data_IF_414066965678
#
_entry.id   IF_414066965678
#
_cell.length_a   1.000
_cell.length_b   1.000
_cell.length_c   1.000
_cell.angle_alpha   90.00
_cell.angle_beta   90.00
_cell.angle_gamma   90.00
#
_symmetry.space_group_name_H-M   'P 1'
#
loop_
_entity.id
_entity.type
_entity.pdbx_description
1 polymer ?
#
# COMPACT_ATOMS: atom_id res chain seq x y z
N UNK A 1 -3.86 7.83 -26.21
CA UNK A 1 -4.37 8.10 -24.90
C UNK A 1 -5.94 8.44 -25.41
N UNK A 2 -6.64 8.25 -24.78
CA UNK A 2 -8.15 8.24 -24.46
C UNK A 2 -8.84 9.74 -24.21
N UNK A 3 -8.78 10.83 -25.16
CA UNK A 3 -8.94 12.05 -25.30
C UNK A 3 -10.19 12.62 -23.83
N UNK A 4 -9.70 13.06 -23.05
CA UNK A 4 -10.78 13.96 -21.62
C UNK A 4 -11.56 14.92 -21.88
N UNK A 5 -12.29 15.26 -22.28
CA UNK A 5 -12.69 17.08 -22.33
C UNK A 5 -13.07 17.35 -20.93
N UNK A 6 -13.95 16.63 -20.37
CA UNK A 6 -14.18 17.19 -18.98
C UNK A 6 -13.35 16.19 -17.60
N UNK A 7 -13.51 16.89 -16.42
CA UNK A 7 -12.22 16.86 -15.28
C UNK A 7 -12.84 16.79 -14.12
N UNK A 8 -13.30 15.66 -13.16
CA UNK A 8 -13.97 15.89 -11.80
C UNK A 8 -12.79 15.70 -10.59
N UNK A 9 -12.44 16.44 -10.14
CA UNK A 9 -11.88 16.57 -9.01
C UNK A 9 -13.09 16.45 -7.64
N UNK A 10 -12.12 15.16 -6.96
CA UNK A 10 -13.01 14.60 -5.76
C UNK A 10 -12.55 15.30 -4.70
N UNK A 11 -12.57 15.94 -3.56
CA UNK A 11 -11.84 15.56 -2.16
C UNK A 11 -12.74 14.66 -0.83
N UNK A 12 -12.28 13.80 -1.02
CA UNK A 12 -13.12 12.73 0.16
C UNK A 12 -13.03 13.33 1.76
N UNK A 13 -14.21 13.20 2.04
CA UNK A 13 -13.84 13.00 3.86
C UNK A 13 -14.85 11.84 3.98
N UNK A 14 -14.69 11.99 5.65
CA UNK A 14 -15.48 10.69 6.23
C UNK A 14 -17.54 10.41 5.58
N UNK A 15 -18.00 11.64 5.21
CA UNK A 15 -19.46 12.38 5.42
C UNK A 15 -19.94 12.70 4.00
N UNK A 16 -18.94 13.01 3.41
CA UNK A 16 -19.27 14.49 2.50
C UNK A 16 -17.99 13.89 1.32
N UNK A 17 -18.40 14.62 -0.01
CA UNK A 17 -17.65 14.36 -0.83
C UNK A 17 -17.76 15.76 -1.94
N UNK A 18 -16.80 17.08 -1.56
CA UNK A 18 -16.33 17.95 -2.14
C UNK A 18 -16.36 17.83 -3.80
N UNK A 19 -17.28 17.95 -4.60
CA UNK A 19 -16.87 17.66 -6.02
C UNK A 19 -16.76 18.91 -6.97
N UNK A 20 -15.50 18.97 -7.54
CA UNK A 20 -15.37 19.99 -8.79
C UNK A 20 -15.31 19.79 -9.99
N UNK A 21 -16.25 19.92 -10.54
CA UNK A 21 -16.31 19.45 -12.03
C UNK A 21 -15.43 20.90 -12.84
N UNK A 22 -14.75 20.61 -13.56
CA UNK A 22 -14.00 21.48 -15.01
C UNK A 22 -14.91 21.16 -16.23
N UNK A 23 -15.66 21.91 -16.48
CA UNK A 23 -16.54 22.21 -17.89
C UNK A 23 -15.47 22.62 -19.03
N UNK A 24 -14.82 23.50 -18.93
CA UNK A 24 -13.80 23.76 -19.81
C UNK A 24 -12.84 24.63 -19.15
N UNK A 25 -11.73 23.66 -19.75
CA UNK A 25 -9.79 24.29 -19.46
C UNK A 25 -9.41 25.38 -19.97
N UNK A 26 -9.85 25.78 -20.98
CA UNK A 26 -9.43 27.10 -21.65
C UNK A 26 -9.70 28.63 -20.76
N UNK A 27 -11.70 28.61 -20.58
CA UNK A 27 -11.91 29.32 -19.87
C UNK A 27 -11.97 29.49 -18.74
N UNK A 28 -11.66 28.15 -17.79
CA UNK A 28 -11.44 27.72 -16.53
C UNK A 28 -13.02 27.91 -15.56
N UNK A 29 -13.78 27.68 -16.35
CA UNK A 29 -15.65 27.31 -16.19
C UNK A 29 -15.51 26.01 -15.39
N UNK A 30 -15.65 25.72 -13.81
CA UNK A 30 -15.62 24.93 -13.10
C UNK A 30 -16.54 25.35 -12.12
N UNK A 31 -17.13 24.30 -11.62
CA UNK A 31 -18.14 24.37 -10.85
C UNK A 31 -17.94 23.32 -9.82
N UNK A 32 -18.65 23.60 -8.18
CA UNK A 32 -18.56 23.02 -7.23
C UNK A 32 -19.77 22.32 -6.41
N UNK A 33 -19.68 21.56 -6.31
CA UNK A 33 -21.19 20.87 -5.25
C UNK A 33 -20.70 19.83 -4.05
N UNK A 34 -21.22 19.33 -3.32
CA UNK A 34 -21.29 18.92 -2.04
C UNK A 34 -22.37 17.82 -2.29
N UNK A 35 -21.85 16.31 -2.12
CA UNK A 35 -22.92 15.25 -1.82
C UNK A 35 -22.23 14.57 -0.61
N UNK A 36 -23.04 13.70 -0.36
CA UNK A 36 -23.05 12.34 0.69
C UNK A 36 -21.72 11.56 0.38
N UNK A 37 -20.85 11.08 1.20
CA UNK A 37 -19.89 9.96 1.02
C UNK A 37 -20.62 8.37 1.03
N UNK A 38 -21.67 8.49 -0.18
CA UNK A 38 -22.75 7.55 -0.39
C UNK A 38 -22.92 6.19 -0.90
N UNK A 39 -23.50 5.36 -1.52
CA UNK A 39 -23.42 5.37 -2.32
C UNK A 39 -24.60 6.18 -3.86
N UNK A 40 -25.69 6.35 -2.42
CA UNK A 40 -27.29 7.42 -2.76
C UNK A 40 -26.13 9.00 -3.37
N UNK A 41 -25.47 9.38 -2.89
CA UNK A 41 -24.70 10.46 -2.89
C UNK A 41 -23.34 10.56 -3.81
N UNK A 42 -22.76 9.17 -4.28
CA UNK A 42 -22.04 9.41 -5.76
C UNK A 42 -22.71 8.90 -7.09
N UNK A 43 -24.35 8.24 -7.08
CA UNK A 43 -24.75 8.02 -7.63
C UNK A 43 -25.81 9.32 -8.31
N UNK A 44 -25.47 9.98 -7.29
CA UNK A 44 -26.22 12.00 -8.08
C UNK A 44 -25.39 12.40 -8.16
N UNK A 45 -23.83 12.37 -8.21
CA UNK A 45 -23.11 12.99 -8.86
C UNK A 45 -23.47 12.91 -10.82
N UNK A 46 -23.41 11.46 -10.85
CA UNK A 46 -23.79 10.76 -11.89
C UNK A 46 -24.91 11.83 -12.68
N UNK A 47 -26.07 12.05 -11.86
CA UNK A 47 -27.31 11.90 -12.37
C UNK A 47 -26.48 13.67 -12.70
N UNK A 48 -26.23 14.57 -12.12
CA UNK A 48 -26.12 16.26 -11.78
C UNK A 48 -25.12 16.15 -12.91
N UNK A 49 -24.08 15.20 -13.75
CA UNK A 49 -23.45 15.59 -14.78
C UNK A 49 -24.32 14.91 -15.98
N UNK A 50 -24.70 13.79 -16.26
CA UNK A 50 -25.76 13.69 -17.50
C UNK A 50 -26.96 14.80 -17.29
N UNK A 51 -27.22 15.54 -16.71
CA UNK A 51 -28.43 16.74 -16.76
C UNK A 51 -27.86 17.97 -17.31
N UNK A 52 -26.42 18.27 -17.03
CA UNK A 52 -25.59 19.09 -17.50
C UNK A 52 -25.20 18.73 -19.13
N UNK A 53 -25.55 17.05 -19.37
CA UNK A 53 -24.94 17.10 -20.97
C UNK A 53 -23.86 16.56 -21.19
N UNK A 54 -23.10 15.95 -19.66
CA UNK A 54 -21.42 15.65 -19.68
C UNK A 54 -21.48 14.45 -20.15
N UNK A 55 -20.64 14.09 -21.56
CA UNK A 55 -20.16 12.93 -21.46
C UNK A 55 -19.72 12.27 -20.75
N UNK A 56 -19.81 11.34 -20.04
CA UNK A 56 -18.80 10.66 -19.02
C UNK A 56 -18.35 9.82 -19.63
N UNK A 57 -17.94 9.29 -20.99
CA UNK A 57 -16.89 8.60 -21.26
C UNK A 57 -15.95 9.57 -21.57
N UNK A 58 -15.76 10.69 -22.03
CA UNK A 58 -15.01 12.12 -21.97
C UNK A 58 -14.49 12.71 -20.71
N UNK A 59 -15.01 12.27 -19.28
CA UNK A 59 -14.82 12.52 -17.83
C UNK A 59 -14.09 11.89 -17.52
N UNK A 60 -12.81 12.19 -16.78
CA UNK A 60 -11.68 11.90 -15.96
C UNK A 60 -12.05 12.05 -14.24
N UNK A 61 -12.48 11.57 -13.68
CA UNK A 61 -12.47 11.40 -11.90
C UNK A 61 -10.81 11.47 -11.71
N UNK A 62 -10.98 12.39 -10.63
CA UNK A 62 -9.63 12.44 -10.24
C UNK A 62 -9.65 12.77 -8.73
N UNK A 63 -9.20 11.93 -7.74
CA UNK A 63 -9.33 12.04 -6.23
C UNK A 63 -7.92 11.29 -5.49
N UNK A 64 -8.01 12.07 -3.80
CA UNK A 64 -6.83 11.69 -2.90
C UNK A 64 -6.92 10.27 -2.84
N UNK A 65 -5.90 9.24 -2.27
CA UNK A 65 -5.92 8.30 -1.58
C UNK A 65 -6.33 8.60 0.08
N UNK A 66 -7.85 8.30 0.51
CA UNK A 66 -8.15 8.73 2.05
C UNK A 66 -8.37 7.35 2.92
N UNK A 67 -7.59 6.59 2.38
CA UNK A 67 -7.71 4.54 2.66
C UNK A 67 -9.58 4.68 2.97
N UNK A 68 -9.91 3.61 3.84
CA UNK A 68 -11.08 3.09 3.67
C UNK A 68 -12.37 4.24 2.74
N UNK A 69 -12.45 5.46 3.27
CA UNK A 69 -13.16 6.33 2.54
C UNK A 69 -13.30 6.45 1.18
N UNK A 70 -12.05 6.19 0.37
CA UNK A 70 -12.02 6.11 -0.65
C UNK A 70 -13.21 4.72 -1.24
N UNK A 71 -13.08 3.70 -0.67
CA UNK A 71 -13.65 2.81 -1.58
C UNK A 71 -15.45 2.70 -2.17
N UNK A 72 -15.80 3.57 -1.34
CA UNK A 72 -17.78 3.72 -1.70
C UNK A 72 -17.53 4.69 -3.27
N UNK A 73 -16.99 5.52 -3.47
CA UNK A 73 -16.67 5.99 -4.96
C UNK A 73 -15.99 5.19 -5.59
N UNK A 74 -14.87 4.66 -5.22
CA UNK A 74 -14.22 3.74 -6.47
C UNK A 74 -15.29 2.03 -6.71
N UNK A 75 -15.92 2.01 -5.84
CA UNK A 75 -17.03 0.65 -6.28
C UNK A 75 -17.62 1.29 -7.62
N UNK A 76 -18.55 2.73 -7.04
CA UNK A 76 -19.51 3.03 -8.00
C UNK A 76 -19.04 3.48 -9.16
N UNK A 77 -17.70 4.50 -9.43
CA UNK A 77 -17.34 4.59 -10.33
C UNK A 77 -16.87 3.18 -11.53
N UNK A 78 -16.02 2.12 -10.81
CA UNK A 78 -15.95 0.75 -11.86
C UNK A 78 -17.41 0.24 -11.94
N UNK A 79 -18.46 0.62 -11.37
CA UNK A 79 -19.58 -0.73 -11.41
C UNK A 79 -20.29 0.64 -12.58
N UNK A 80 -20.00 1.92 -12.63
CA UNK A 80 -20.61 2.99 -14.24
C UNK A 80 -19.51 2.26 -15.15
N UNK A 81 -18.58 1.90 -14.73
CA UNK A 81 -17.15 1.57 -16.12
C UNK A 81 -16.35 3.07 -16.26
N UNK A 82 -16.77 3.53 -15.44
CA UNK A 82 -15.93 5.16 -15.30
C UNK A 82 -14.66 5.60 -15.25
N UNK A 83 -13.71 5.97 -15.92
CA UNK A 83 -12.59 6.20 -15.60
C UNK A 83 -12.09 7.18 -14.53
N UNK A 84 -11.69 6.62 -13.36
CA UNK A 84 -10.59 7.51 -12.65
C UNK A 84 -9.19 7.24 -12.65
N UNK A 85 -8.79 8.19 -11.65
CA UNK A 85 -7.60 8.40 -11.09
C UNK A 85 -7.52 8.50 -9.76
N UNK A 86 -7.11 7.59 -9.00
CA UNK A 86 -6.10 7.45 -7.83
C UNK A 86 -5.11 8.37 -7.46
N UNK A 87 -4.76 9.54 -6.82
CA UNK A 87 -3.61 10.50 -6.44
C UNK A 87 -2.95 9.88 -5.52
N UNK A 88 -1.41 9.70 -5.09
CA UNK A 88 -1.27 10.21 -3.82
C UNK A 88 -1.27 11.61 -3.06
N UNK A 89 -2.01 11.35 -1.96
CA UNK A 89 -1.86 13.16 -1.33
C UNK A 89 -0.30 13.98 -1.74
N UNK A 90 0.43 13.55 -1.50
CA UNK A 90 1.68 14.70 -1.66
C UNK A 90 2.12 14.70 -3.28
N UNK A 91 1.69 14.07 -4.33
CA UNK A 91 1.73 14.44 -5.39
C UNK A 91 0.81 15.76 -5.65
N UNK A 92 0.08 15.57 -5.22
CA UNK A 92 -1.44 16.52 -5.02
C UNK A 92 -0.72 17.69 -4.65
N UNK A 93 -0.33 17.81 -3.46
CA UNK A 93 0.39 18.89 -2.64
C UNK A 93 1.67 18.91 -3.45
N UNK A 94 2.80 18.84 -3.34
CA UNK A 94 3.74 19.14 -4.66
C UNK A 94 3.06 20.00 -6.11
N UNK A 95 1.90 19.08 -6.12
CA UNK A 95 1.77 20.28 -7.70
C UNK A 95 1.16 22.14 -7.75
N UNK A 96 0.67 22.30 -5.96
CA UNK A 96 -0.28 23.35 -5.70
C UNK A 96 0.62 24.34 -5.71
N UNK A 97 1.85 24.28 -5.58
CA UNK A 97 3.26 25.98 -5.38
C UNK A 97 2.51 26.34 -4.18
N UNK A 98 3.07 27.67 -3.99
CA UNK A 98 2.69 27.97 -2.91
C UNK A 98 1.17 28.65 -2.59
N UNK A 99 0.61 27.90 -1.96
CA UNK A 99 -0.59 28.37 -1.66
C UNK A 99 -1.35 28.43 0.10
N UNK A 100 -1.98 29.97 0.16
CA UNK A 100 -2.31 30.44 0.84
C UNK A 100 -3.36 30.44 1.26
N UNK A 101 -4.41 29.69 2.77
CA UNK A 101 -5.45 28.77 3.24
C UNK A 101 -5.84 27.41 2.61
N UNK A 102 -6.52 27.06 3.06
CA UNK A 102 -7.06 25.45 3.32
C UNK A 102 -8.69 25.30 3.55
N UNK A 103 -9.23 24.72 2.11
CA UNK A 103 -10.74 24.51 2.52
C UNK A 103 -10.94 23.33 1.04
N UNK A 104 -11.91 22.66 1.61
CA UNK A 104 -12.40 21.47 0.90
C UNK A 104 -12.52 21.61 -0.56
N UNK A 105 -13.66 22.59 -1.11
CA UNK A 105 -13.61 23.57 -1.91
C UNK A 105 -12.38 23.43 -2.95
N UNK A 106 -11.33 24.51 -2.48
CA UNK A 106 -10.06 24.12 -3.12
C UNK A 106 -9.54 23.30 -2.95
N UNK A 107 -9.67 22.38 -1.85
CA UNK A 107 -9.01 21.26 -2.36
C UNK A 107 -9.57 20.10 -3.64
N UNK A 108 -10.68 20.19 -3.58
CA UNK A 108 -11.08 19.21 -4.77
C UNK A 108 -10.76 20.54 -6.14
N UNK A 109 -11.05 21.48 -6.21
CA UNK A 109 -10.43 22.06 -7.35
C UNK A 109 -9.31 21.98 -7.34
N UNK A 110 -8.49 22.05 -7.14
CA UNK A 110 -6.47 21.68 -6.81
C UNK A 110 -6.67 20.16 -7.56
N UNK A 111 -7.22 19.41 -7.10
CA UNK A 111 -7.31 17.38 -7.35
C UNK A 111 -7.72 17.56 -9.10
N UNK A 112 -8.86 18.90 -9.25
CA UNK A 112 -8.99 18.40 -10.52
C UNK A 112 -7.80 19.31 -11.63
N UNK A 113 -7.90 20.02 -11.39
CA UNK A 113 -6.07 20.72 -11.68
C UNK A 113 -5.08 20.07 -12.16
N UNK A 114 -4.99 19.49 -10.80
CA UNK A 114 -3.53 17.97 -11.05
C UNK A 114 -3.78 17.21 -12.63
N UNK A 115 -5.17 16.81 -12.36
CA UNK A 115 -5.87 15.56 -13.34
C UNK A 115 -5.48 16.32 -14.90
N UNK A 116 -5.78 17.94 -15.09
CA UNK A 116 -5.89 18.16 -16.31
C UNK A 116 -3.85 18.42 -16.70
N UNK A 117 -3.45 19.17 -15.57
CA UNK A 117 -2.22 19.53 -15.73
C UNK A 117 -0.94 18.02 -15.62
N UNK A 118 -1.15 16.51 -15.07
CA UNK A 118 -0.54 15.87 -15.64
C UNK A 118 -0.97 14.66 -16.53
N UNK A 119 -2.04 15.27 -17.21
CA UNK A 119 -2.50 14.19 -17.98
C UNK A 119 -1.67 13.12 -18.75
N UNK A 120 -0.69 13.66 -18.81
CA UNK A 120 0.60 12.79 -19.74
C UNK A 120 1.20 11.76 -18.67
N UNK A 121 1.03 11.47 -17.14
CA UNK A 121 1.59 10.89 -16.55
C UNK A 121 0.19 9.92 -15.95
N UNK A 122 -1.00 10.01 -16.71
CA UNK A 122 -2.49 9.32 -16.06
C UNK A 122 -2.19 7.77 -15.90
N UNK A 123 -2.38 7.11 -14.79
CA UNK A 123 -2.78 5.66 -14.79
C UNK A 123 -4.13 5.40 -14.32
N UNK A 124 -4.79 5.12 -15.01
CA UNK A 124 -6.35 4.52 -14.44
C UNK A 124 -6.25 3.49 -13.19
N UNK A 125 -6.80 4.22 -12.47
CA UNK A 125 -6.93 3.31 -11.31
C UNK A 125 -8.05 2.35 -11.33
N UNK A 126 -8.02 0.75 -10.51
CA UNK A 126 -8.64 -0.54 -10.65
C UNK A 126 -8.88 -0.47 -9.16
N UNK A 127 -10.38 -0.87 -8.82
CA UNK A 127 -10.31 -1.68 -7.69
C UNK A 127 -9.83 -2.86 -7.95
N UNK A 128 -9.25 -3.29 -6.42
CA UNK A 128 -8.49 -4.76 -6.27
C UNK A 128 -9.86 -5.44 -6.07
N UNK A 129 -9.21 -6.90 -6.29
CA UNK A 129 -11.06 -7.93 -6.15
C UNK A 129 -11.30 -7.76 -4.95
N UNK A 130 -12.22 -7.94 -4.78
CA UNK A 130 -13.31 -8.09 -2.96
C UNK A 130 -12.12 -8.81 -2.49
N UNK A 131 -11.74 -9.84 -2.72
CA UNK A 131 -11.07 -10.55 -1.82
C UNK A 131 -9.86 -10.10 -1.06
N UNK A 132 -9.26 -9.26 -1.91
CA UNK A 132 -7.84 -8.70 -1.33
C UNK A 132 -8.55 -7.32 -1.41
N UNK A 133 -8.87 -6.72 -1.34
CA UNK A 133 -9.82 -5.58 -0.43
C UNK A 133 -10.23 -6.11 1.07
N UNK A 134 -11.05 -7.20 1.12
CA UNK A 134 -11.01 -7.78 2.52
C UNK A 134 -10.01 -8.17 2.96
N UNK A 135 -8.72 -8.70 2.64
CA UNK A 135 -7.64 -9.44 3.00
C UNK A 135 -6.64 -7.73 3.65
N UNK A 136 -7.09 -7.03 2.91
CA UNK A 136 -6.05 -5.64 3.02
C UNK A 136 -6.93 -5.00 4.68
N UNK A 137 -8.33 -5.05 4.86
CA UNK A 137 -9.05 -4.58 5.86
C UNK A 137 -9.08 -6.09 7.35
N UNK A 138 -8.77 -6.61 7.04
CA UNK A 138 -8.22 -7.72 8.08
C UNK A 138 -6.96 -8.01 8.33
N UNK A 139 -5.88 -7.88 7.34
CA UNK A 139 -4.48 -7.16 8.35
C UNK A 139 -4.39 -5.87 8.99
N UNK A 140 -5.05 -4.88 8.31
CA UNK A 140 -5.00 -3.72 9.26
C UNK A 140 -5.28 -4.01 9.96
N UNK A 141 -6.56 -4.84 10.45
CA UNK A 141 -6.96 -5.05 12.22
C UNK A 141 -6.20 -5.56 13.00
N UNK A 142 -5.70 -7.08 11.82
CA UNK A 142 -4.13 -7.53 12.67
C UNK A 142 -3.16 -6.76 13.04
N UNK A 143 -2.81 -5.76 12.76
CA UNK A 143 -1.91 -5.37 12.65
C UNK A 143 -2.04 -4.07 14.10
N UNK A 144 -3.61 -3.90 14.19
CA UNK A 144 -3.86 -3.16 15.42
C UNK A 144 -3.61 -3.86 16.34
N UNK A 145 -4.15 -5.24 16.63
CA UNK A 145 -4.18 -6.07 17.88
C UNK A 145 -2.53 -6.35 17.89
N UNK A 146 -1.94 -6.73 17.09
CA UNK A 146 -0.72 -6.97 17.45
C UNK A 146 -0.07 -5.71 17.98
N UNK A 147 -0.08 -4.65 17.45
CA UNK A 147 0.39 -3.68 18.29
C UNK A 147 -0.36 -2.98 19.82
N UNK A 148 -1.33 -3.83 19.79
CA UNK A 148 -2.00 -3.23 21.20
C UNK A 148 -1.47 -4.54 22.11
N UNK A 149 -0.94 -5.86 21.59
CA UNK A 149 -0.38 -6.94 22.33
C UNK A 149 1.17 -6.50 22.79
N UNK A 150 1.31 -5.42 22.06
CA UNK A 150 3.39 -4.88 22.40
C UNK A 150 3.12 -4.36 23.94
N UNK A 151 2.14 -3.08 23.43
CA UNK A 151 1.78 -2.16 24.54
C UNK A 151 1.30 -3.19 25.91
N UNK A 152 0.45 -4.03 25.73
CA UNK A 152 0.22 -4.68 27.10
C UNK A 152 1.31 -5.89 27.58
N UNK A 153 2.15 -5.89 27.13
CA UNK A 153 3.37 -7.12 27.13
C UNK A 153 4.42 -6.18 27.21
N UNK A 154 4.83 -5.08 27.93
CA UNK A 154 5.63 -4.46 28.70
C UNK A 154 5.29 -4.15 30.31
N UNK A 155 4.30 -4.76 30.63
CA UNK A 155 3.94 -4.23 31.87
C UNK A 155 5.05 -5.42 33.07
N UNK A 156 5.85 -5.86 32.20
CA UNK A 156 6.80 -7.00 33.20
C UNK A 156 7.88 -5.98 33.65
N UNK A 157 8.24 -4.74 32.46
CA UNK A 157 9.38 -4.24 33.05
C UNK A 157 9.14 -3.15 34.10
N UNK A 158 7.83 -2.69 34.78
CA UNK A 158 7.57 -2.14 35.46
C UNK A 158 7.39 -2.60 37.13
N UNK A 159 7.42 -3.97 37.22
CA UNK A 159 7.68 -4.79 38.43
C UNK A 159 9.00 -4.17 39.89
N UNK A 160 9.48 -3.93 39.40
CA UNK A 160 10.04 -2.88 40.32
C UNK A 160 10.27 -1.65 41.04
N UNK A 161 9.11 -1.07 40.23
CA UNK A 161 8.63 0.73 40.49
C UNK A 161 7.31 0.64 40.90
N UNK A 162 6.81 -0.45 41.28
CA UNK A 162 5.48 -0.45 42.42
C UNK A 162 5.59 -1.17 43.14
N UNK A 163 4.44 -1.11 43.83
CA UNK A 163 4.01 -1.83 44.91
C UNK A 163 3.75 -3.52 44.49
N UNK A 164 4.05 -4.63 45.12
CA UNK A 164 3.66 -5.92 44.62
C UNK A 164 1.94 -6.11 44.36
N UNK A 165 1.24 -5.58 45.36
CA UNK A 165 -0.14 -5.69 45.57
C UNK A 165 -0.43 -5.31 44.29
N UNK A 166 -0.25 -3.85 44.04
CA UNK A 166 -1.02 -3.54 42.77
C UNK A 166 -0.28 -3.86 41.42
N UNK A 167 1.02 -4.40 41.43
CA UNK A 167 1.40 -5.05 39.80
C UNK A 167 0.95 -6.26 40.08
N UNK A 168 0.26 -6.96 40.96
CA UNK A 168 -0.41 -8.46 40.57
C UNK A 168 -1.82 -7.87 39.99
N UNK A 169 -2.98 -7.37 40.87
CA UNK A 169 -4.02 -6.94 39.87
C UNK A 169 -3.85 -6.34 38.21
N UNK A 170 -2.81 -5.38 38.16
CA UNK A 170 -2.03 -4.82 36.86
C UNK A 170 -1.87 -5.88 35.73
N UNK A 171 -1.12 -7.15 36.77
CA UNK A 171 -0.64 -8.13 35.65
C UNK A 171 -1.88 -9.16 35.43
N UNK A 172 -2.63 -8.96 36.53
CA UNK A 172 -3.92 -10.22 36.34
C UNK A 172 -5.28 -9.74 35.14
N UNK A 173 -5.11 -8.16 35.04
CA UNK A 173 -6.10 -7.43 34.36
C UNK A 173 -5.41 -7.31 32.91
N UNK A 174 -3.86 -7.11 32.72
CA UNK A 174 -3.45 -7.29 31.79
C UNK A 174 -3.47 -8.88 30.62
N UNK A 175 -3.01 -9.75 31.58
CA UNK A 175 -3.23 -11.01 30.94
C UNK A 175 -4.39 -11.18 31.07
N UNK A 176 -5.77 -11.58 31.09
CA UNK A 176 -6.84 -11.11 30.73
C UNK A 176 -7.49 -10.53 29.81
N UNK A 177 -6.89 -9.51 29.60
CA UNK A 177 -6.42 -8.65 28.05
C UNK A 177 -5.86 -8.94 26.63
N UNK A 178 -4.56 -9.59 27.41
CA UNK A 178 -3.78 -10.16 26.49
C UNK A 178 -4.43 -11.31 25.63
N UNK A 179 -5.02 -12.47 26.42
CA UNK A 179 -5.59 -13.75 26.60
C UNK A 179 -6.44 -13.29 25.21
N UNK A 180 -7.78 -12.50 25.53
CA UNK A 180 -8.82 -11.97 24.39
C UNK A 180 -8.16 -11.70 23.07
N UNK A 181 -7.02 -10.72 22.95
CA UNK A 181 -6.44 -10.09 22.31
C UNK A 181 -5.78 -11.60 21.40
N UNK A 182 -5.28 -12.57 21.71
CA UNK A 182 -4.66 -13.19 21.05
C UNK A 182 -5.71 -14.30 20.25
N UNK A 183 -6.81 -14.28 21.09
CA UNK A 183 -8.08 -14.78 20.32
C UNK A 183 -8.31 -14.39 18.86
N UNK A 184 -8.60 -13.21 19.38
CA UNK A 184 -8.82 -12.20 18.53
C UNK A 184 -8.04 -11.92 16.83
N UNK A 185 -6.96 -12.19 17.38
CA UNK A 185 -5.49 -12.27 16.71
C UNK A 185 -5.69 -13.27 15.58
N UNK A 186 -6.01 -14.71 16.45
CA UNK A 186 -6.40 -16.17 15.62
C UNK A 186 -7.44 -16.07 14.75
N UNK A 187 -8.63 -15.21 15.10
CA UNK A 187 -9.56 -15.22 14.73
C UNK A 187 -9.33 -14.60 12.97
N UNK A 188 -8.81 -13.08 12.93
CA UNK A 188 -8.35 -12.86 12.11
C UNK A 188 -7.45 -13.46 10.86
N UNK A 189 -6.50 -14.27 11.93
CA UNK A 189 -5.71 -14.91 10.90
C UNK A 189 -5.93 -16.33 10.17
N UNK A 190 -7.23 -16.94 10.66
CA UNK A 190 -7.74 -17.95 10.29
C UNK A 190 -8.78 -17.43 9.32
N UNK A 191 -9.33 -16.40 9.49
CA UNK A 191 -10.42 -15.71 8.51
C UNK A 191 -9.57 -15.29 7.22
N UNK A 192 -8.37 -14.76 7.46
CA UNK A 192 -7.28 -13.90 6.12
C UNK A 192 -6.95 -15.41 5.12
N UNK A 193 -6.74 -16.56 6.37
CA UNK A 193 -6.50 -17.58 5.55
C UNK A 193 -7.78 -18.47 4.31
N UNK A 194 -8.86 -18.40 5.09
CA UNK A 194 -9.71 -18.76 4.20
C UNK A 194 -10.08 -17.99 2.97
N UNK A 195 -10.26 -16.83 2.94
CA UNK A 195 -10.33 -15.96 1.81
C UNK A 195 -9.17 -16.37 1.16
N UNK A 196 -7.89 -16.84 1.11
CA UNK A 196 -7.30 -17.31 0.54
C UNK A 196 -7.15 -18.52 -0.09
N UNK A 197 -8.03 -19.76 0.68
CA UNK A 197 -7.94 -20.74 0.47
C UNK A 197 -9.40 -21.11 -0.53
N UNK A 198 -10.10 -20.10 -0.17
CA UNK A 198 -11.53 -20.60 -1.36
C UNK A 198 -11.30 -19.16 -2.89
N UNK A 199 -10.03 -18.86 -3.29
CA UNK A 199 -10.18 -18.48 -4.36
C UNK A 199 -8.42 -19.09 -5.01
N UNK A 200 -9.01 -19.35 -6.04
CA UNK A 200 -7.89 -20.33 -6.38
C UNK A 200 -6.57 -19.92 -7.06
N UNK A 201 -6.91 -19.05 -7.62
CA UNK A 201 -5.86 -17.59 -8.17
C UNK A 201 -4.86 -17.49 -6.58
N UNK A 202 -5.28 -16.63 -5.61
CA UNK A 202 -4.89 -16.09 -4.50
C UNK A 202 -4.02 -17.55 -3.76
N UNK A 203 -4.86 -18.81 -3.49
CA UNK A 203 -4.03 -19.73 -2.76
C UNK A 203 -3.04 -20.33 -3.70
N UNK A 204 -2.88 -20.43 -5.10
CA UNK A 204 -1.62 -20.51 -6.15
C UNK A 204 -0.46 -19.33 -5.92
N UNK A 205 -1.02 -17.95 -5.83
CA UNK A 205 -0.21 -17.25 -5.50
C UNK A 205 0.74 -17.01 -4.25
N UNK A 206 -0.16 -17.73 -3.66
CA UNK A 206 0.45 -17.56 -2.22
C UNK A 206 1.34 -18.69 -2.06
N UNK A 207 1.02 -19.44 -2.47
CA UNK A 207 1.71 -20.82 -2.04
C UNK A 207 3.05 -20.36 -2.74
N UNK A 208 2.92 -20.43 -4.30
CA UNK A 208 4.25 -19.72 -5.11
C UNK A 208 5.19 -18.73 -4.34
N UNK A 209 4.31 -17.96 -3.68
CA UNK A 209 5.44 -17.10 -2.52
C UNK A 209 5.79 -17.60 -1.52
N UNK A 210 5.39 -18.43 -1.34
CA UNK A 210 5.89 -18.79 0.21
C UNK A 210 6.97 -19.74 0.01
N UNK A 211 6.85 -20.53 -1.24
CA UNK A 211 8.10 -21.43 -1.42
C UNK A 211 9.30 -20.25 -1.87
N UNK A 212 9.57 -19.19 -1.87
CA UNK A 212 10.49 -18.49 -1.86
C UNK A 212 11.04 -18.69 -0.44
N UNK A 213 12.52 -18.79 -0.27
CA UNK A 213 13.57 -18.25 1.64
C UNK A 213 13.19 -17.33 1.64
N UNK A 214 12.82 -17.06 2.79
CA UNK A 214 12.78 -15.97 3.81
C UNK A 214 11.08 -15.54 3.84
N UNK A 215 10.59 -16.12 3.28
CA UNK A 215 8.98 -15.37 2.80
C UNK A 215 8.13 -16.37 3.52
N UNK A 216 7.66 -15.76 5.25
CA UNK A 216 6.53 -15.96 6.02
C UNK A 216 5.58 -16.42 5.51
N UNK A 217 4.40 -16.64 5.85
CA UNK A 217 3.18 -16.26 5.78
C UNK A 217 2.23 -15.26 5.73
N UNK A 218 2.45 -13.91 6.56
CA UNK A 218 2.43 -12.98 6.77
C UNK A 218 2.71 -11.91 5.44
N UNK A 219 4.11 -12.30 5.33
CA UNK A 219 4.98 -11.67 4.06
C UNK A 219 4.14 -12.25 2.74
N UNK A 220 3.79 -12.81 2.50
CA UNK A 220 3.37 -13.73 1.36
C UNK A 220 1.96 -13.03 1.21
N UNK A 221 1.18 -13.14 2.26
CA UNK A 221 -0.38 -12.24 2.60
C UNK A 221 0.17 -10.72 2.13
N UNK A 222 0.93 -10.27 2.39
CA UNK A 222 0.95 -8.81 2.29
C UNK A 222 1.38 -8.53 0.62
N UNK A 223 2.20 -9.25 0.10
CA UNK A 223 3.00 -9.23 -1.24
C UNK A 223 1.33 -9.21 -2.45
N UNK A 224 0.78 -9.86 -2.00
CA UNK A 224 -0.77 -9.94 -2.64
C UNK A 224 -1.76 -8.86 -2.71
N UNK A 225 -1.83 -8.36 -1.07
CA UNK A 225 -2.55 -6.59 -1.09
C UNK A 225 -1.60 -6.05 -1.64
N UNK A 226 -0.59 -5.91 -1.12
CA UNK A 226 0.50 -4.29 -1.76
C UNK A 226 0.48 -4.90 -3.40
N UNK A 227 0.52 -5.67 -3.78
CA UNK A 227 0.69 -5.77 -5.51
C UNK A 227 -0.75 -6.19 -6.44
N UNK A 228 -1.99 -6.22 -5.28
CA UNK A 228 -3.27 -5.99 -6.19
C UNK A 228 -2.86 -7.55 -6.91
N UNK A 229 -2.44 -8.60 -6.17
CA UNK A 229 -2.82 -9.57 -6.85
C UNK A 229 -1.66 -9.68 -8.14
N UNK A 230 -0.86 -9.23 -8.24
CA UNK A 230 0.50 -8.82 -9.24
C UNK A 230 -0.04 -7.94 -10.56
N UNK A 231 -1.29 -7.16 -10.07
CA UNK A 231 -1.80 -6.63 -11.08
C UNK A 231 -1.41 -5.58 -11.10
N UNK A 232 -0.86 -4.48 -9.97
CA UNK A 232 -0.53 -3.03 -10.13
C UNK A 232 0.93 -2.88 -9.79
N UNK A 233 2.09 -4.16 -10.72
CA UNK A 233 3.21 -3.83 -10.82
C UNK A 233 3.60 -4.80 -11.72
N UNK A 234 3.65 -4.31 -12.92
CA UNK A 234 4.65 -4.74 -14.51
C UNK A 234 6.13 -5.64 -14.15
N UNK A 235 6.97 -4.85 -13.15
CA UNK A 235 8.32 -5.77 -12.43
C UNK A 235 8.69 -5.37 -11.26
N UNK A 236 9.38 -6.24 -10.88
CA UNK A 236 10.00 -6.53 -9.59
C UNK A 236 10.85 -4.52 -9.17
N UNK A 237 11.29 -4.29 -10.09
CA UNK A 237 12.40 -3.38 -9.94
C UNK A 237 11.31 -1.96 -9.00
N UNK A 238 10.05 -2.25 -10.17
CA UNK A 238 9.28 -0.96 -9.45
C UNK A 238 8.36 -1.20 -8.57
N UNK A 239 8.13 -2.57 -7.86
CA UNK A 239 8.00 -2.82 -7.00
C UNK A 239 8.98 -2.57 -5.56
N UNK A 240 10.29 -2.56 -5.88
CA UNK A 240 11.42 -2.59 -5.30
C UNK A 240 11.59 -0.75 -4.73
N UNK A 241 10.86 0.19 -5.26
CA UNK A 241 10.52 1.22 -5.55
C UNK A 241 9.65 1.62 -4.73
N UNK A 242 8.41 0.81 -4.82
CA UNK A 242 7.40 0.89 -3.58
C UNK A 242 7.69 0.95 -2.39
N UNK A 243 8.54 -0.35 -2.26
CA UNK A 243 8.93 -1.13 -0.87
C UNK A 243 9.94 -0.48 0.00
N UNK A 244 10.50 0.78 -0.91
CA UNK A 244 11.63 1.70 -0.43
C UNK A 244 12.97 0.83 -0.16
N UNK A 245 13.28 -0.10 -1.39
CA UNK A 245 14.79 -1.39 -1.20
C UNK A 245 15.23 -0.51 -1.84
N UNK A 246 15.12 -0.25 -3.63
CA UNK A 246 15.92 0.32 -4.81
C UNK A 246 16.11 1.84 -3.93
N UNK A 247 17.70 1.18 -4.42
CA UNK A 247 18.71 2.54 -3.94
C UNK A 247 18.60 3.79 -5.66
N UNK A 248 19.01 5.00 -5.15
CA UNK A 248 18.70 5.96 -6.08
C UNK A 248 19.66 6.99 -5.62
N UNK A 249 20.30 6.88 -6.95
CA UNK A 249 21.72 8.35 -6.87
C UNK A 249 21.20 9.65 -6.20
N UNK A 250 22.14 10.17 -5.98
CA UNK A 250 21.79 11.12 -5.49
C UNK A 250 22.82 12.40 -5.47
N UNK A 251 22.55 12.87 -6.92
CA UNK A 251 23.85 13.97 -7.73
C UNK A 251 23.09 15.28 -8.11
N UNK A 252 23.76 16.63 -7.93
CA UNK A 252 23.60 17.56 -8.74
C UNK A 252 24.45 18.47 -8.99
N UNK A 253 25.01 18.38 -10.25
CA UNK A 253 26.29 19.02 -10.45
C UNK A 253 27.00 18.63 -10.34
N UNK A 254 28.41 19.37 -10.76
CA UNK A 254 29.95 18.55 -10.19
C UNK A 254 29.94 18.88 -8.50
N UNK A 255 29.45 19.62 -8.08
CA UNK A 255 29.48 19.90 -6.99
C UNK A 255 29.04 18.99 -5.16
N UNK A 256 27.65 18.58 -6.08
CA UNK A 256 26.53 17.52 -5.06
C UNK A 256 26.95 15.71 -5.02
N UNK A 257 28.07 15.05 -4.52
CA UNK A 257 28.25 13.86 -4.89
C UNK A 257 27.57 13.06 -3.46
N UNK A 258 26.20 12.90 -3.78
CA UNK A 258 25.71 12.14 -2.28
C UNK A 258 25.83 11.08 -2.52
N UNK A 259 25.95 9.83 -1.68
CA UNK A 259 26.09 8.16 -1.72
C UNK A 259 24.44 8.24 -2.32
N UNK A 260 24.59 7.11 -2.88
CA UNK A 260 22.91 6.09 -3.16
C UNK A 260 22.32 5.70 -1.89
N UNK A 261 21.09 6.25 -1.60
CA UNK A 261 20.27 6.36 -0.39
C UNK A 261 18.82 5.67 -1.50
N UNK A 262 18.07 4.70 -0.14
CA UNK A 262 17.00 4.52 -0.42
C UNK A 262 15.53 5.30 -0.15
N UNK A 263 14.69 5.48 -0.64
CA UNK A 263 13.65 6.90 -0.46
C UNK A 263 12.61 6.59 0.77
N UNK A 264 12.92 7.33 1.73
CA UNK A 264 11.56 7.44 2.30
C UNK A 264 10.47 6.99 2.49
N UNK A 265 10.01 7.90 1.17
CA UNK A 265 8.20 7.43 0.50
C UNK A 265 8.32 6.04 -0.10
N UNK A 266 7.74 5.45 0.91
CA UNK A 266 8.06 3.47 1.10
C UNK A 266 6.69 3.04 1.24
N UNK A 267 6.58 2.10 1.25
CA UNK A 267 5.75 1.28 1.92
C UNK A 267 6.52 0.63 3.42
N UNK A 268 6.26 1.16 4.14
CA UNK A 268 6.90 0.76 5.53
C UNK A 268 6.93 -0.46 5.86
N UNK A 269 5.58 -1.29 6.27
CA UNK A 269 5.12 -2.16 6.27
C UNK A 269 6.06 -3.46 5.73
N UNK A 270 5.86 -3.24 4.06
CA UNK A 270 6.31 -3.96 3.04
C UNK A 270 8.16 -4.23 3.65
N UNK A 271 8.52 -2.92 3.61
CA UNK A 271 9.94 -3.06 3.82
C UNK A 271 10.20 -3.62 5.17
N UNK A 272 9.45 -3.50 6.12
CA UNK A 272 9.68 -4.30 7.52
C UNK A 272 9.60 -5.60 7.50
N UNK A 273 8.44 -6.18 6.34
CA UNK A 273 8.58 -7.83 6.60
C UNK A 273 9.87 -8.26 5.53
N UNK A 274 10.29 -7.75 4.64
CA UNK A 274 11.26 -7.53 3.74
C UNK A 274 12.54 -7.62 4.51
N UNK A 275 12.93 -6.70 5.70
CA UNK A 275 14.34 -6.84 6.56
C UNK A 275 13.63 -8.15 7.71
N UNK A 276 12.45 -8.81 7.96
CA UNK A 276 12.91 -9.81 8.84
C UNK A 276 12.87 -11.08 8.06
N UNK A 277 11.98 -10.99 6.70
CA UNK A 277 12.29 -12.10 5.91
C UNK A 277 14.02 -11.99 5.18
N UNK A 278 14.41 -10.81 5.17
CA UNK A 278 15.91 -10.74 4.50
C UNK A 278 17.20 -12.00 6.02
N UNK A 279 16.24 -11.35 7.49
CA UNK A 279 17.20 -12.21 8.15
C UNK A 279 17.03 -13.47 7.83
N UNK A 280 15.60 -14.00 8.11
CA UNK A 280 15.29 -15.32 8.03
C UNK A 280 16.15 -16.27 6.61
N UNK A 281 16.11 -15.73 5.72
CA UNK A 281 16.93 -16.11 4.57
C UNK A 281 18.19 -15.90 4.54
N UNK A 282 18.56 -15.22 5.54
CA UNK A 282 20.36 -15.97 5.80
C UNK A 282 20.23 -16.46 6.28
N UNK A 283 19.30 -17.11 7.51
CA UNK A 283 19.55 -18.18 8.64
C UNK A 283 19.66 -19.62 7.68
N UNK A 284 18.19 -18.97 6.93
CA UNK A 284 17.80 -20.61 5.94
C UNK A 284 18.33 -21.10 4.75
N UNK A 285 18.57 -20.13 4.17
CA UNK A 285 19.19 -20.19 2.48
C UNK A 285 20.51 -19.98 2.44
N UNK A 286 21.51 -21.16 2.24
CA UNK A 286 22.59 -21.08 2.43
C UNK A 286 23.29 -20.08 1.39
N UNK A 287 22.42 -20.15 -0.35
CA UNK A 287 23.31 -19.18 -1.35
C UNK A 287 23.00 -17.48 -0.74
N UNK A 288 22.18 -17.48 0.36
CA UNK A 288 22.09 -16.41 0.41
C UNK A 288 22.71 -16.11 1.69
N UNK A 289 23.49 -16.93 2.53
CA UNK A 289 24.21 -16.90 3.61
C UNK A 289 25.46 -16.52 2.93
N UNK A 290 25.96 -17.26 2.10
CA UNK A 290 27.10 -17.11 1.40
C UNK A 290 27.63 -15.84 0.99
N UNK A 291 26.40 -15.37 0.21
CA UNK A 291 26.10 -13.98 -0.30
C UNK A 291 26.38 -12.72 0.69
N UNK A 292 25.51 -13.15 1.59
CA UNK A 292 26.34 -12.04 2.80
C UNK A 292 27.50 -12.22 3.40
N UNK A 293 27.64 -13.35 3.72
CA UNK A 293 29.23 -13.52 4.20
C UNK A 293 30.40 -12.90 3.18
N UNK A 294 30.58 -13.04 2.30
CA UNK A 294 31.14 -12.97 1.08
C UNK A 294 31.21 -11.29 1.10
N UNK A 295 30.09 -11.18 1.10
CA UNK A 295 29.95 -9.45 1.08
C UNK A 295 30.44 -8.77 2.67
N UNK A 296 30.43 -9.07 3.48
CA UNK A 296 30.72 -8.52 4.93
C UNK A 296 32.14 -8.56 4.81
N UNK A 297 32.95 -9.89 4.33
CA UNK A 297 33.98 -10.40 4.06
C UNK A 297 34.75 -8.76 2.98
N UNK A 298 33.90 -8.43 2.21
CA UNK A 298 34.29 -7.31 1.05
C UNK A 298 34.34 -6.01 1.88
N UNK A 299 34.10 -5.71 3.19
CA UNK A 299 33.95 -4.55 3.98
C UNK A 299 32.82 -3.48 3.79
N UNK A 300 31.68 -4.55 3.07
CA UNK A 300 30.70 -3.97 2.99
C UNK A 300 29.69 -3.74 4.54
N UNK A 301 28.75 -2.41 4.25
CA UNK A 301 28.37 -2.56 5.70
C UNK A 301 26.70 -3.53 5.79
N UNK A 302 26.51 -3.96 7.40
CA UNK A 302 25.51 -4.92 7.03
C UNK A 302 24.19 -4.73 6.37
N UNK A 303 23.44 -3.54 6.76
CA UNK A 303 22.55 -2.81 6.06
C UNK A 303 22.53 -2.99 4.60
N UNK A 304 23.77 -2.46 4.39
CA UNK A 304 23.23 -2.44 2.29
C UNK A 304 23.20 -3.89 1.99
N UNK A 305 23.70 -4.74 3.07
CA UNK A 305 23.79 -6.51 2.30
C UNK A 305 22.53 -6.73 2.40
N UNK A 306 21.78 -6.26 3.62
CA UNK A 306 20.35 -7.07 3.91
C UNK A 306 19.41 -6.02 2.99
N UNK A 307 19.56 -4.77 2.50
CA UNK A 307 18.75 -4.25 1.51
C UNK A 307 19.22 -4.69 0.29
N UNK A 308 20.35 -5.44 -0.77
CA UNK A 308 20.61 -6.01 -1.42
C UNK A 308 19.79 -7.53 -1.15
N UNK A 309 19.42 -8.32 -0.45
CA UNK A 309 18.91 -9.63 -0.17
C UNK A 309 17.29 -9.04 0.03
N UNK A 310 16.87 -8.20 0.25
CA UNK A 310 15.40 -7.29 0.31
C UNK A 310 14.80 -7.77 -1.22
N UNK A 311 15.94 -7.12 -1.89
CA UNK A 311 15.41 -6.39 -3.54
C UNK A 311 15.81 -8.22 -4.01
N UNK A 312 16.69 -9.04 -4.05
CA UNK A 312 16.53 -10.43 -4.38
C UNK A 312 15.37 -11.60 -3.73
N UNK A 313 15.15 -11.07 -2.71
CA UNK A 313 13.43 -11.66 -2.31
C UNK A 313 12.64 -11.16 -3.20
N UNK A 314 12.46 -10.11 -3.53
CA UNK A 314 11.02 -9.26 -4.49
C UNK A 314 11.50 -9.84 -5.58
N UNK A 315 12.97 -9.93 -6.49
CA UNK A 315 13.30 -10.76 -7.33
C UNK A 315 12.80 -12.09 -7.54
N UNK A 316 12.90 -12.65 -6.45
CA UNK A 316 12.56 -14.40 -6.66
C UNK A 316 11.04 -14.07 -6.48
N UNK A 317 10.31 -14.04 -5.35
CA UNK A 317 8.62 -13.71 -5.74
C UNK A 317 8.37 -13.22 -7.02
N UNK A 318 8.40 -12.13 -7.93
CA UNK A 318 8.19 -11.51 -9.35
C UNK A 318 8.13 -12.77 -10.06
N UNK A 319 9.75 -13.60 -9.82
CA UNK A 319 10.41 -14.73 -11.02
C UNK A 319 9.18 -16.15 -10.69
N UNK A 320 9.33 -16.30 -9.47
CA UNK A 320 8.18 -17.34 -9.18
C UNK A 320 6.70 -17.00 -9.58
N UNK A 321 6.08 -16.31 -9.70
CA UNK A 321 4.60 -15.48 -9.91
C UNK A 321 4.58 -15.56 -11.47
N UNK A 322 5.47 -15.30 -12.16
CA UNK A 322 5.35 -15.18 -13.48
C UNK A 322 5.76 -16.18 -14.47
N UNK A 323 6.43 -17.43 -14.03
CA UNK A 323 6.75 -18.99 -14.47
C UNK A 323 5.88 -19.44 -13.77
N UNK A 324 5.04 -19.19 -12.74
CA UNK A 324 3.97 -19.69 -12.28
C UNK A 324 4.58 -21.40 -11.66
N UNK A 325 5.54 -21.62 -11.29
CA UNK A 325 6.20 -22.56 -10.79
C UNK A 325 7.10 -22.32 -9.05
N UNK A 326 7.30 -23.16 -8.16
CA UNK A 326 7.74 -23.09 -6.77
C UNK A 326 9.68 -22.50 -7.25
N UNK A 327 9.72 -21.88 -6.44
CA UNK A 327 11.27 -21.66 -5.89
C UNK A 327 11.97 -23.07 -5.93
N UNK A 328 12.72 -22.76 -6.87
CA UNK A 328 14.14 -24.07 -6.68
C UNK A 328 15.34 -23.87 -6.39
N UNK A 329 15.69 -24.38 -5.23
CA UNK A 329 16.99 -24.02 -4.43
C UNK A 329 17.95 -24.78 -6.09
N UNK A 330 18.71 -24.05 -6.22
CA UNK A 330 19.69 -24.86 -7.28
C UNK A 330 20.96 -24.77 -6.80
N UNK A 331 21.66 -24.31 -5.99
CA UNK A 331 22.56 -24.51 -4.72
C UNK A 331 22.60 -25.60 -4.32
N UNK A 332 21.78 -26.82 -4.17
CA UNK A 332 21.71 -27.57 -4.09
C UNK A 332 22.11 -28.81 -5.11
N UNK A 333 22.25 -28.59 -6.45
CA UNK A 333 22.74 -29.43 -7.14
C UNK A 333 24.20 -28.55 -8.08
N UNK A 334 24.47 -27.80 -7.72
CA UNK A 334 26.04 -27.22 -7.82
C UNK A 334 27.16 -28.04 -7.17
N UNK A 335 26.55 -28.50 -6.36
CA UNK A 335 27.66 -29.52 -5.56
C UNK A 335 28.24 -30.73 -6.24
#
# INVERSE_FOLDING_TARGET
MKNYLFYVGIDISKLKLDVVLIENVATNKSEHFIVENTSKGIKSIISQLKKKKIDLNKTLFCFENTGVYTYPLSINLSEFELDYWIVPAIEIKRSKGISRGKNDKTDAKDIAWYSVRNIDKLKLSSIAEKEIQQLKLLFTEREKVMKTLLVFGTTKENKDFITNDVFKVVSTINAKTIKSLKISLKELETKMKEIIKNNSELKQQFDLIRSVPGVGQQSAMYFIIATKGFKAFDNSRKFACYSGTAPFEYSSGSSVRGGTKVNHMADKKMKSLLQMGALAAIKHDPQLKEYYNKKKNEGKKSMLVLNNIRCKIIDRVFSVINRKTPYINTYKFAS
#
